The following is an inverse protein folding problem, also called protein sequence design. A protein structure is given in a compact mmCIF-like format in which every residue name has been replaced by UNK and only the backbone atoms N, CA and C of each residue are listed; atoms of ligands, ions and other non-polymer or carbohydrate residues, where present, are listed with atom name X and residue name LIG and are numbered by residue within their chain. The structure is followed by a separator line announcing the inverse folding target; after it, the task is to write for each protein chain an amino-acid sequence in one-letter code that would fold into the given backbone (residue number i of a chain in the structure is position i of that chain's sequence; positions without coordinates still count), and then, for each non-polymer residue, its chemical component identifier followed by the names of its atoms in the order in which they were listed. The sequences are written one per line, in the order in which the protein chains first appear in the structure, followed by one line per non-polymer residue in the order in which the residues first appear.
data_IF_225793069726
#
_entry.id   IF_225793069726
#
_cell.length_a   1.000
_cell.length_b   1.000
_cell.length_c   1.000
_cell.angle_alpha   90.00
_cell.angle_beta   90.00
_cell.angle_gamma   90.00
#
_symmetry.space_group_name_H-M   'P 1'
#
loop_
_entity.id
_entity.type
_entity.pdbx_description
1 polymer ?
#
# COMPACT_ATOMS: atom_id res chain seq x y z
N UNK A 1 6.04 -5.85 25.01
CA UNK A 1 6.73 -6.49 23.37
C UNK A 1 6.33 -8.05 23.92
N UNK A 2 6.39 -8.68 22.84
CA UNK A 2 5.89 -9.69 22.24
C UNK A 2 7.12 -10.74 22.61
N UNK A 3 7.03 -12.12 22.79
CA UNK A 3 8.38 -13.19 22.51
C UNK A 3 8.71 -12.88 21.33
N UNK A 4 7.66 -12.82 20.58
CA UNK A 4 7.94 -13.16 18.90
C UNK A 4 8.69 -11.68 18.08
N UNK A 5 8.27 -10.63 18.75
CA UNK A 5 8.55 -9.41 18.72
C UNK A 5 10.26 -8.98 18.69
N UNK A 6 10.19 -9.37 19.84
CA UNK A 6 12.25 -9.44 20.40
C UNK A 6 12.97 -10.38 19.38
N UNK A 7 12.30 -11.43 19.02
CA UNK A 7 12.87 -12.41 18.07
C UNK A 7 12.80 -12.12 16.83
N UNK A 8 12.06 -11.22 16.11
CA UNK A 8 12.20 -10.63 14.94
C UNK A 8 13.07 -8.79 15.15
N UNK A 9 13.22 -8.13 16.40
CA UNK A 9 14.25 -7.38 16.48
C UNK A 9 15.48 -8.14 16.54
N UNK A 10 15.97 -9.01 16.03
CA UNK A 10 17.18 -9.89 16.50
C UNK A 10 17.61 -9.54 14.84
N UNK A 11 16.99 -9.73 14.16
CA UNK A 11 17.42 -9.78 12.26
C UNK A 11 17.25 -8.59 11.72
N UNK A 12 18.67 -7.91 11.65
CA UNK A 12 18.91 -6.69 11.07
C UNK A 12 17.51 -6.38 9.87
N UNK A 13 17.18 -4.92 9.88
CA UNK A 13 16.58 -4.59 8.46
C UNK A 13 16.67 -4.58 7.59
N UNK A 14 15.62 -5.89 6.56
CA UNK A 14 16.06 -5.58 5.40
C UNK A 14 17.17 -5.12 4.31
N UNK A 15 16.13 -3.66 4.66
CA UNK A 15 17.81 -2.88 3.52
C UNK A 15 18.43 -2.31 4.18
N UNK A 16 18.96 -2.86 5.62
CA UNK A 16 20.50 -2.72 5.75
C UNK A 16 21.09 -3.59 5.13
N UNK A 17 20.70 -4.82 5.50
CA UNK A 17 20.97 -5.76 4.06
C UNK A 17 21.27 -6.07 2.83
N UNK A 18 20.37 -5.26 2.26
CA UNK A 18 20.37 -4.96 0.69
C UNK A 18 21.60 -3.78 0.37
N UNK A 19 21.62 -3.03 1.33
CA UNK A 19 22.95 -1.61 1.07
C UNK A 19 24.10 -2.20 1.20
N UNK A 20 24.30 -3.23 2.40
CA UNK A 20 25.62 -3.82 2.53
C UNK A 20 25.96 -4.78 1.37
N UNK A 21 24.50 -5.49 0.63
CA UNK A 21 25.08 -6.54 -0.30
C UNK A 21 25.27 -5.84 -1.61
N UNK A 22 24.63 -4.44 -2.00
CA UNK A 22 24.62 -4.42 -3.13
C UNK A 22 25.74 -2.99 -3.80
N UNK A 23 26.59 -2.99 -4.44
CA UNK A 23 27.51 -2.13 -4.94
C UNK A 23 26.89 -1.24 -5.74
N UNK A 24 25.06 -1.37 -6.08
CA UNK A 24 24.53 -0.55 -6.98
C UNK A 24 23.33 -0.98 -7.25
N UNK A 25 22.40 -0.86 -7.78
CA UNK A 25 20.55 -1.17 -7.70
C UNK A 25 21.07 -2.50 -8.87
N UNK A 26 21.33 -3.49 -8.42
CA UNK A 26 21.42 -4.74 -9.34
C UNK A 26 19.94 -5.03 -10.76
N UNK A 27 20.38 -5.32 -11.64
CA UNK A 27 19.25 -5.72 -12.78
C UNK A 27 18.72 -7.07 -12.52
N UNK A 28 17.87 -6.46 -11.42
CA UNK A 28 17.03 -7.87 -11.18
C UNK A 28 15.71 -7.82 -12.76
N UNK A 29 16.01 -9.08 -13.43
CA UNK A 29 15.11 -8.92 -14.16
C UNK A 29 13.41 -9.27 -13.78
N UNK A 30 12.69 -8.10 -13.84
CA UNK A 30 11.58 -7.44 -12.67
C UNK A 30 10.77 -8.36 -13.35
N UNK A 31 10.14 -9.54 -13.34
CA UNK A 31 8.97 -9.91 -13.28
C UNK A 31 8.04 -9.45 -12.32
N UNK A 32 7.09 -8.93 -12.65
CA UNK A 32 5.83 -8.22 -11.62
C UNK A 32 5.40 -9.49 -10.86
N UNK A 33 5.27 -9.92 -9.69
CA UNK A 33 5.25 -11.55 -8.91
C UNK A 33 3.33 -11.12 -9.44
N UNK A 34 3.30 -12.50 -9.77
CA UNK A 34 1.68 -13.09 -9.57
C UNK A 34 1.05 -13.17 -8.04
N UNK A 35 0.04 -13.08 -7.60
CA UNK A 35 -0.47 -13.87 -6.85
C UNK A 35 -0.28 -15.31 -6.36
N UNK A 36 -0.06 -15.39 -5.20
CA UNK A 36 0.83 -16.92 -4.66
C UNK A 36 -0.40 -17.62 -5.16
N UNK A 37 0.09 -18.75 -5.32
CA UNK A 37 -1.07 -19.81 -5.34
C UNK A 37 -2.36 -20.37 -4.78
N UNK A 38 -1.92 -20.48 -3.32
CA UNK A 38 -2.85 -20.23 -1.87
C UNK A 38 -4.06 -19.35 -2.24
N UNK A 39 -3.72 -17.83 -2.51
CA UNK A 39 -4.37 -16.74 -3.34
C UNK A 39 -5.85 -17.10 -4.01
N UNK A 40 -4.93 -17.62 -4.99
CA UNK A 40 -5.68 -17.72 -6.64
C UNK A 40 -6.72 -19.05 -6.18
N UNK A 41 -6.46 -20.20 -5.29
CA UNK A 41 -7.32 -20.77 -5.41
C UNK A 41 -8.69 -21.11 -4.01
N UNK A 42 -8.53 -19.83 -3.17
CA UNK A 42 -9.44 -19.61 -2.43
C UNK A 42 -10.12 -18.01 -2.72
N UNK A 43 -9.81 -17.27 -3.47
CA UNK A 43 -10.34 -15.73 -3.83
C UNK A 43 -10.39 -15.77 -5.28
N UNK A 44 -11.28 -15.20 -5.57
CA UNK A 44 -11.30 -14.84 -6.68
C UNK A 44 -10.21 -13.23 -7.01
N UNK A 45 -9.76 -13.95 -7.80
CA UNK A 45 -8.48 -12.81 -8.68
C UNK A 45 -8.78 -12.58 -9.72
N UNK A 46 -9.16 -10.98 -10.02
CA UNK A 46 -9.08 -10.44 -11.57
C UNK A 46 -7.68 -9.83 -11.67
N UNK A 47 -7.34 -9.44 -13.21
CA UNK A 47 -6.06 -9.01 -13.67
C UNK A 47 -6.44 -7.92 -14.32
N UNK A 48 -6.27 -6.96 -14.31
CA UNK A 48 -6.14 -5.65 -15.18
C UNK A 48 -4.86 -5.55 -15.89
N UNK A 49 -5.00 -4.93 -16.98
CA UNK A 49 -3.91 -4.50 -17.28
C UNK A 49 -3.08 -2.99 -17.74
N UNK A 50 -2.46 -2.17 -17.30
CA UNK A 50 -2.87 -0.81 -17.90
C UNK A 50 -0.89 -0.40 -18.02
N UNK A 51 -1.05 -0.14 -19.33
CA UNK A 51 0.34 0.17 -19.80
C UNK A 51 1.49 -1.04 -19.38
N UNK A 52 1.10 -1.80 -19.64
CA UNK A 52 2.05 -2.77 -19.72
C UNK A 52 2.38 -3.92 -18.04
N UNK A 53 1.27 -3.40 -16.90
CA UNK A 53 1.58 -3.33 -15.79
C UNK A 53 0.22 -4.01 -15.38
N UNK A 54 -0.08 -5.28 -14.15
CA UNK A 54 -1.16 -5.59 -13.30
C UNK A 54 -1.64 -4.60 -12.32
N UNK A 55 -3.01 -4.74 -12.49
CA UNK A 55 -3.78 -4.21 -11.48
C UNK A 55 -4.35 -5.45 -10.91
N UNK A 56 -4.05 -6.56 -9.74
CA UNK A 56 -5.03 -7.12 -9.47
C UNK A 56 -6.03 -7.00 -8.32
N UNK A 57 -7.24 -7.37 -8.61
CA UNK A 57 -8.68 -7.42 -8.06
C UNK A 57 -9.09 -8.53 -7.39
N UNK A 58 -8.72 -8.31 -5.91
CA UNK A 58 -8.77 -9.34 -5.26
C UNK A 58 -10.09 -9.67 -4.72
N UNK A 59 -10.97 -10.44 -4.44
CA UNK A 59 -12.76 -10.43 -3.50
C UNK A 59 -12.76 -11.85 -2.74
N UNK A 60 -13.92 -12.40 -2.17
CA UNK A 60 -14.03 -13.50 -1.60
C UNK A 60 -14.81 -14.02 -3.00
N UNK A 61 -14.58 -15.13 -2.86
CA UNK A 61 -15.52 -16.13 -4.12
C UNK A 61 -16.47 -16.03 -3.52
N UNK A 62 -17.63 -15.62 -4.49
CA UNK A 62 -19.19 -15.80 -4.44
C UNK A 62 -19.11 -17.61 -5.02
N UNK A 63 -19.89 -18.32 -4.14
CA UNK A 63 -20.50 -19.22 -4.74
C UNK A 63 -21.85 -19.60 -4.56
N UNK A 64 -22.63 -19.36 -5.96
CA UNK A 64 -24.03 -19.12 -5.83
C UNK A 64 -24.96 -20.55 -4.93
N UNK A 65 -25.85 -19.92 -4.50
CA UNK A 65 -26.39 -20.78 -3.66
C UNK A 65 -26.83 -21.89 -3.86
N UNK A 66 -25.90 -23.52 -3.46
CA UNK A 66 -26.28 -24.80 -4.20
C UNK A 66 -27.29 -25.28 -3.48
N UNK A 67 -28.53 -24.04 -2.65
CA UNK A 67 -30.17 -24.66 -2.28
C UNK A 67 -30.78 -23.88 -3.65
N UNK A 68 -30.62 -23.80 -4.66
CA UNK A 68 -31.50 -23.46 -5.61
C UNK A 68 -30.98 -24.40 -6.94
N UNK A 69 -30.45 -25.04 -6.65
CA UNK A 69 -29.81 -26.19 -7.41
C UNK A 69 -30.86 -27.09 -8.00
N UNK A 70 -32.48 -26.85 -8.01
CA UNK A 70 -33.37 -27.88 -8.77
C UNK A 70 -33.00 -27.23 -10.12
N UNK A 71 -32.15 -28.76 -10.98
CA UNK A 71 -32.52 -28.42 -12.09
C UNK A 71 -32.19 -27.00 -12.93
N UNK A 72 -31.39 -25.88 -13.14
CA UNK A 72 -31.64 -25.23 -14.01
C UNK A 72 -31.40 -25.39 -14.98
N UNK A 73 -31.82 -25.91 -16.32
CA UNK A 73 -31.74 -26.20 -17.47
C UNK A 73 -30.66 -25.24 -17.62
N UNK A 74 -29.65 -26.13 -18.71
CA UNK A 74 -28.38 -25.24 -18.73
C UNK A 74 -28.61 -24.13 -20.03
N UNK A 75 -28.15 -23.14 -19.11
CA UNK A 75 -28.53 -22.19 -20.35
C UNK A 75 -27.01 -21.57 -21.12
N UNK A 76 -27.25 -21.59 -22.62
CA UNK A 76 -25.94 -21.96 -23.60
C UNK A 76 -25.98 -19.80 -23.16
N UNK A 77 -26.46 -19.21 -22.79
CA UNK A 77 -26.31 -17.55 -22.49
C UNK A 77 -25.94 -17.33 -21.15
N UNK A 78 -26.12 -17.97 -20.13
CA UNK A 78 -25.71 -17.98 -19.15
C UNK A 78 -24.12 -17.17 -19.47
N UNK A 79 -23.55 -16.32 -18.66
CA UNK A 79 -22.40 -15.43 -18.50
C UNK A 79 -21.19 -16.73 -18.04
N UNK A 80 -20.36 -16.73 -18.92
CA UNK A 80 -19.27 -17.77 -18.21
C UNK A 80 -18.33 -17.02 -17.21
N UNK A 81 -18.11 -17.90 -16.08
CA UNK A 81 -17.39 -17.95 -14.88
C UNK A 81 -16.35 -16.78 -14.89
N UNK A 82 -15.81 -16.38 -16.19
CA UNK A 82 -14.48 -15.28 -16.47
C UNK A 82 -15.81 -14.19 -16.78
N UNK A 83 -16.66 -13.89 -16.54
CA UNK A 83 -17.85 -12.57 -17.07
C UNK A 83 -18.18 -11.85 -15.25
N UNK A 84 -17.95 -12.89 -14.63
CA UNK A 84 -17.93 -12.30 -13.13
C UNK A 84 -16.85 -11.05 -12.71
N UNK A 85 -17.54 -9.68 -12.88
CA UNK A 85 -16.89 -8.73 -12.23
C UNK A 85 -17.03 -8.53 -10.84
N UNK A 86 -15.57 -7.97 -10.39
CA UNK A 86 -15.34 -7.61 -8.76
C UNK A 86 -16.27 -7.02 -8.49
N UNK A 87 -17.58 -6.00 -9.14
CA UNK A 87 -18.15 -5.46 -8.53
C UNK A 87 -19.46 -6.19 -7.75
N UNK A 88 -19.61 -7.41 -7.84
CA UNK A 88 -21.00 -7.98 -7.60
C UNK A 88 -20.65 -8.39 -5.67
N UNK A 89 -19.65 -8.14 -5.35
CA UNK A 89 -19.86 -8.39 -3.45
C UNK A 89 -19.16 -7.63 -2.61
N UNK A 90 -18.61 -6.49 -2.80
CA UNK A 90 -18.13 -5.65 -1.82
C UNK A 90 -18.71 -4.39 -1.40
N UNK A 91 -18.84 -3.60 -0.60
CA UNK A 91 -19.47 -2.59 -0.89
C UNK A 91 -18.54 -1.66 -0.36
N UNK A 92 -17.11 -2.26 0.25
CA UNK A 92 -16.24 -1.15 0.19
C UNK A 92 -14.89 -1.63 -0.27
N UNK A 93 -13.90 -0.66 -0.84
CA UNK A 93 -13.04 -1.30 -1.34
C UNK A 93 -11.88 -0.95 -0.86
N UNK A 94 -10.73 -1.59 -0.99
CA UNK A 94 -9.19 -0.98 -0.61
C UNK A 94 -8.24 -1.11 -1.78
N UNK A 95 -7.42 0.34 -1.95
CA UNK A 95 -6.50 0.58 -2.94
C UNK A 95 -5.15 0.29 -1.97
N UNK A 96 -4.34 -1.03 -2.60
CA UNK A 96 -3.35 -1.20 -1.25
C UNK A 96 -2.04 -1.03 -2.46
N UNK A 97 -0.80 -0.08 -1.53
CA UNK A 97 -0.46 0.22 -2.64
C UNK A 97 1.45 -0.52 -1.69
N UNK A 98 1.74 -1.36 -2.03
CA UNK A 98 2.66 -1.74 -0.86
C UNK A 98 4.63 -1.35 -1.36
N UNK A 99 4.90 -1.24 0.23
CA UNK A 99 6.45 -0.62 -0.35
C UNK A 99 7.38 -1.71 -1.27
N UNK A 100 8.48 -1.48 -0.32
CA UNK A 100 9.66 -2.12 -1.16
C UNK A 100 10.63 -1.26 -2.16
N UNK A 101 11.12 -0.24 -1.05
CA UNK A 101 12.12 0.71 -1.55
C UNK A 101 12.02 1.19 -2.90
N UNK A 102 11.01 0.88 -3.78
CA UNK A 102 11.09 0.93 -5.36
C UNK A 102 11.96 0.05 -6.26
N UNK A 103 12.51 -0.63 -5.40
CA UNK A 103 13.37 -1.78 -5.95
C UNK A 103 13.01 -3.18 -6.04
N UNK A 104 12.39 -3.40 -4.87
CA UNK A 104 11.67 -5.05 -4.77
C UNK A 104 10.16 -4.51 -4.67
N UNK A 105 9.68 -6.04 -4.84
CA UNK A 105 8.26 -6.12 -4.78
C UNK A 105 7.65 -6.56 -3.56
N UNK A 106 6.24 -6.47 -3.13
CA UNK A 106 5.85 -6.76 -2.12
C UNK A 106 5.86 -8.55 -1.18
N UNK A 107 6.70 -8.33 -0.26
CA UNK A 107 7.28 -9.78 0.36
C UNK A 107 5.84 -10.43 0.39
N UNK A 108 6.01 -12.21 0.31
CA UNK A 108 5.15 -12.75 0.36
C UNK A 108 4.01 -12.59 1.57
N UNK A 109 4.56 -12.23 3.05
CA UNK A 109 4.12 -12.01 4.19
C UNK A 109 2.87 -11.07 3.83
N UNK A 110 2.79 -9.81 3.08
CA UNK A 110 2.17 -8.80 2.84
C UNK A 110 0.49 -9.68 2.13
N UNK A 111 0.74 -10.84 1.30
CA UNK A 111 -0.31 -11.32 0.86
C UNK A 111 -1.24 -12.23 1.67
N UNK A 112 -1.07 -11.95 3.16
CA UNK A 112 -1.46 -12.44 4.73
C UNK A 112 -2.63 -11.53 4.84
N UNK A 113 -1.90 -10.30 4.75
CA UNK A 113 -2.81 -8.97 4.91
C UNK A 113 -3.85 -8.47 4.36
N UNK A 114 -3.58 -8.92 2.87
CA UNK A 114 -4.66 -8.80 1.62
C UNK A 114 -5.28 -9.89 1.89
N UNK A 115 -5.54 -10.56 2.40
CA UNK A 115 -6.24 -11.96 2.81
C UNK A 115 -7.00 -11.62 3.91
N UNK A 116 -6.43 -11.02 4.67
CA UNK A 116 -7.64 -10.49 6.04
C UNK A 116 -8.28 -9.40 5.82
N UNK A 117 -8.34 -8.68 4.86
CA UNK A 117 -8.69 -7.42 4.43
C UNK A 117 -9.91 -8.30 3.34
N UNK A 118 -9.77 -9.09 2.58
CA UNK A 118 -11.24 -9.66 2.30
C UNK A 118 -11.73 -10.98 2.53
N UNK A 119 -11.04 -11.35 3.74
CA UNK A 119 -11.85 -11.93 4.74
C UNK A 119 -12.83 -10.79 5.41
N UNK A 120 -12.36 -10.28 5.36
CA UNK A 120 -13.58 -8.89 6.19
C UNK A 120 -14.69 -8.30 5.37
N UNK A 121 -14.58 -8.84 4.22
CA UNK A 121 -15.64 -8.72 2.63
C UNK A 121 -15.34 -7.22 2.00
N UNK A 122 -14.01 -6.55 1.78
CA UNK A 122 -13.66 -5.79 0.72
C UNK A 122 -13.16 -6.35 0.23
N UNK A 123 -12.95 -5.77 -1.02
CA UNK A 123 -12.09 -5.16 -2.22
C UNK A 123 -10.71 -5.28 -2.11
N UNK A 124 -9.90 -5.57 -2.55
CA UNK A 124 -8.61 -5.25 -2.48
C UNK A 124 -7.90 -5.02 -4.07
N UNK A 125 -8.12 -3.86 -4.32
CA UNK A 125 -6.98 -3.41 -5.27
C UNK A 125 -5.57 -3.12 -5.37
N UNK A 126 -4.75 -3.92 -5.99
CA UNK A 126 -3.17 -3.77 -5.81
C UNK A 126 -2.53 -3.45 -7.29
N UNK A 127 -2.37 -2.34 -7.23
CA UNK A 127 -1.19 -2.03 -8.86
C UNK A 127 0.15 -2.27 -8.14
N UNK A 128 0.88 -3.59 -9.18
CA UNK A 128 2.35 -3.46 -9.14
C UNK A 128 2.90 -2.89 -10.29
N UNK A 129 3.53 -1.70 -10.30
CA UNK A 129 4.45 -1.01 -11.01
C UNK A 129 5.61 -2.21 -11.44
N UNK A 130 6.61 -1.80 -12.45
CA UNK A 130 7.97 -2.33 -12.39
C UNK A 130 9.03 -1.41 -11.38
N UNK A 131 10.05 -2.19 -11.56
CA UNK A 131 10.94 -1.42 -10.42
C UNK A 131 12.06 -1.44 -10.68
N UNK A 132 13.13 -0.13 -9.61
CA UNK A 132 13.79 0.15 -10.45
C UNK A 132 15.35 -1.11 -11.06
N UNK A 133 15.99 -0.77 -12.01
CA UNK A 133 15.99 0.15 -12.33
C UNK A 133 15.66 0.97 -13.61
N UNK A 134 14.91 0.21 -14.22
CA UNK A 134 14.23 -0.27 -15.33
C UNK A 134 12.62 0.69 -15.69
N UNK A 135 12.31 1.03 -13.94
CA UNK A 135 11.07 1.63 -14.21
C UNK A 135 10.85 2.74 -13.05
N UNK A 136 10.53 3.84 -13.14
CA UNK A 136 10.12 4.87 -11.89
C UNK A 136 8.87 5.26 -11.51
N UNK A 137 9.11 6.44 -11.23
CA UNK A 137 7.24 7.03 -11.03
C UNK A 137 7.12 7.33 -12.23
N UNK A 138 7.65 7.49 -13.37
CA UNK A 138 7.02 8.05 -14.85
C UNK A 138 5.96 6.49 -14.77
N UNK A 139 5.86 5.45 -14.82
CA UNK A 139 5.27 4.22 -15.18
C UNK A 139 4.67 3.78 -13.71
N UNK A 140 4.56 4.47 -12.48
CA UNK A 140 3.84 3.82 -11.22
C UNK A 140 2.98 4.81 -11.04
N UNK A 141 2.90 5.98 -11.16
CA UNK A 141 2.02 7.17 -10.71
C UNK A 141 0.46 6.84 -11.90
N UNK A 142 0.76 6.88 -12.99
CA UNK A 142 -0.29 6.68 -13.56
C UNK A 142 -0.76 5.60 -13.57
N UNK A 143 -0.54 4.06 -13.13
CA UNK A 143 -0.96 2.97 -12.89
C UNK A 143 -1.62 3.28 -11.43
N UNK A 144 -1.22 3.72 -10.09
CA UNK A 144 -1.69 3.94 -9.17
C UNK A 144 -3.32 4.69 -9.59
N UNK A 145 -3.18 5.95 -10.20
CA UNK A 145 -4.19 6.73 -10.51
C UNK A 145 -5.38 5.91 -11.43
N UNK A 146 -4.92 5.09 -12.45
CA UNK A 146 -6.09 4.05 -12.79
C UNK A 146 -6.26 3.17 -11.50
N UNK A 147 -5.98 2.63 -11.16
CA UNK A 147 -6.59 1.58 -10.09
C UNK A 147 -7.42 2.35 -9.39
N UNK A 148 -7.17 3.57 -8.65
CA UNK A 148 -7.98 4.38 -8.02
C UNK A 148 -9.42 5.08 -8.63
N UNK A 149 -8.94 5.54 -9.97
CA UNK A 149 -10.08 5.82 -10.69
C UNK A 149 -11.21 5.01 -10.83
N UNK A 150 -10.61 3.61 -11.13
CA UNK A 150 -11.62 2.24 -11.41
C UNK A 150 -12.57 2.33 -10.07
N UNK A 151 -11.71 1.92 -8.70
CA UNK A 151 -12.60 1.83 -7.71
C UNK A 151 -13.70 3.27 -7.63
N UNK A 152 -13.02 4.42 -7.82
CA UNK A 152 -14.05 5.83 -7.73
C UNK A 152 -14.99 5.35 -8.77
N UNK A 153 -15.19 5.23 -9.82
CA UNK A 153 -16.36 4.93 -10.58
C UNK A 153 -17.19 3.77 -10.14
N UNK A 154 -16.78 2.54 -9.45
CA UNK A 154 -17.45 1.41 -9.02
C UNK A 154 -18.28 1.43 -7.17
N UNK A 155 -16.99 2.23 -6.32
CA UNK A 155 -17.28 2.37 -5.25
C UNK A 155 -17.47 3.50 -4.43
N UNK A 156 -17.63 4.70 -5.18
CA UNK A 156 -17.78 6.31 -4.52
C UNK A 156 -16.10 6.40 -3.58
N UNK A 157 -15.91 7.50 -3.52
CA UNK A 157 -14.62 8.05 -2.76
C UNK A 157 -14.95 7.36 -0.98
N UNK A 158 -16.07 7.81 -0.57
CA UNK A 158 -16.65 7.72 0.46
C UNK A 158 -16.46 6.06 1.15
N UNK A 159 -16.43 5.51 -0.11
CA UNK A 159 -16.00 3.62 0.41
C UNK A 159 -14.64 3.34 0.01
N UNK A 160 -13.49 4.18 -0.32
CA UNK A 160 -12.08 3.68 -0.74
C UNK A 160 -11.88 3.94 0.68
N UNK A 161 -11.06 2.96 1.20
CA UNK A 161 -9.57 2.92 1.76
C UNK A 161 -8.51 2.80 1.12
N UNK A 162 -7.42 3.81 1.38
CA UNK A 162 -6.41 3.78 0.52
C UNK A 162 -5.17 3.26 1.72
N UNK A 163 -4.47 1.88 1.61
CA UNK A 163 -3.51 1.47 2.45
C UNK A 163 -2.12 1.42 1.80
N UNK A 164 -1.20 2.21 2.11
CA UNK A 164 0.43 1.99 2.06
C UNK A 164 1.28 1.94 2.77
N UNK A 165 2.61 1.44 2.69
CA UNK A 165 3.36 0.73 3.38
C UNK A 165 4.44 1.27 3.03
N UNK A 166 5.54 1.47 3.79
CA UNK A 166 7.00 1.96 3.57
C UNK A 166 7.01 3.33 2.18
N UNK A 167 8.11 2.55 1.08
CA UNK A 167 8.01 3.46 -0.01
C UNK A 167 6.66 3.61 -1.04
N UNK A 168 5.49 2.61 -0.57
CA UNK A 168 4.44 2.84 -1.11
C UNK A 168 3.40 4.32 -0.60
N UNK A 169 3.92 4.72 0.56
CA UNK A 169 3.19 5.91 0.79
C UNK A 169 3.56 6.85 0.05
N UNK A 170 4.75 7.32 -0.69
CA UNK A 170 5.77 8.04 -1.50
C UNK A 170 4.13 8.50 -2.73
N UNK A 171 4.37 7.13 -3.31
CA UNK A 171 3.55 6.49 -4.65
C UNK A 171 1.97 7.02 -4.41
N UNK A 172 1.87 6.63 -3.22
CA UNK A 172 -0.55 6.93 -2.89
C UNK A 172 -0.29 8.30 -2.77
N UNK A 173 0.52 9.09 -1.91
CA UNK A 173 0.33 10.08 -1.67
C UNK A 173 0.90 11.18 -2.88
N UNK A 174 1.74 11.05 -3.50
CA UNK A 174 1.80 12.06 -5.11
C UNK A 174 0.68 11.25 -6.08
N UNK A 175 -0.05 9.82 -6.02
CA UNK A 175 -0.50 10.45 -7.47
C UNK A 175 -1.95 10.44 -7.02
N UNK A 176 -2.56 10.70 -5.70
CA UNK A 176 -3.97 10.68 -5.48
C UNK A 176 -4.14 12.14 -5.33
N UNK A 177 -3.21 12.88 -5.00
CA UNK A 177 -3.22 14.65 -5.70
C UNK A 177 -4.22 15.28 -6.91
N UNK A 178 -3.89 14.11 -7.84
CA UNK A 178 -4.86 14.55 -8.85
C UNK A 178 -6.07 14.52 -8.96
N UNK A 179 -6.61 14.20 -7.92
CA UNK A 179 -8.17 13.85 -7.70
C UNK A 179 -8.75 14.51 -6.38
N UNK A 180 -8.34 15.29 -5.68
CA UNK A 180 -8.53 15.96 -4.42
C UNK A 180 -9.02 17.41 -4.33
N UNK A 181 -9.44 17.96 -3.82
CA UNK A 181 -9.94 17.71 -3.30
C UNK A 181 -12.09 16.51 -3.62
N UNK A 182 -12.03 16.89 -4.49
CA UNK A 182 -13.32 16.25 -4.98
C UNK A 182 -13.65 14.92 -5.21
N UNK A 183 -12.41 14.09 -4.87
CA UNK A 183 -12.73 12.68 -4.87
C UNK A 183 -11.76 12.29 -3.82
N UNK A 184 -11.58 12.23 -2.61
CA UNK A 184 -11.17 11.86 -1.22
C UNK A 184 -11.29 11.01 -0.79
N UNK A 185 -10.65 9.68 -0.76
CA UNK A 185 -10.56 8.79 -0.16
C UNK A 185 -10.98 8.48 1.32
N UNK A 186 -12.24 8.13 1.97
CA UNK A 186 -12.15 8.02 3.58
C UNK A 186 -11.72 7.74 4.23
N UNK A 187 -10.61 6.61 4.20
CA UNK A 187 -9.41 7.28 4.77
C UNK A 187 -8.33 6.64 3.90
N UNK A 188 -6.83 6.98 4.45
CA UNK A 188 -5.58 6.96 4.15
C UNK A 188 -4.80 6.35 5.54
N UNK A 189 -4.37 5.02 5.31
CA UNK A 189 -3.89 4.12 6.22
C UNK A 189 -2.16 4.04 5.70
N UNK A 190 -1.46 4.55 6.61
CA UNK A 190 0.30 4.58 6.42
C UNK A 190 0.95 3.71 7.13
N UNK A 191 1.90 2.46 6.66
CA UNK A 191 2.36 2.14 8.03
C UNK A 191 3.39 2.30 7.08
N UNK A 192 4.65 2.61 8.92
CA UNK A 192 6.29 3.03 8.79
C UNK A 192 6.64 3.81 6.93
N UNK A 193 5.63 5.07 7.08
CA UNK A 193 5.65 5.26 5.78
C UNK A 193 6.89 6.28 5.28
N UNK A 194 7.42 5.74 4.03
CA UNK A 194 8.48 6.58 3.51
C UNK A 194 8.15 7.60 1.96
N UNK A 195 7.50 8.61 2.70
CA UNK A 195 6.99 10.11 2.18
C UNK A 195 8.38 11.08 1.41
N UNK A 196 8.59 11.88 2.24
CA UNK A 196 9.97 12.51 2.01
C UNK A 196 11.12 11.84 1.42
N UNK A 197 11.29 11.92 -0.06
CA UNK A 197 12.40 11.36 -0.74
C UNK A 197 14.12 12.20 -0.57
N UNK A 198 13.81 13.18 0.11
CA UNK A 198 15.08 13.99 0.14
C UNK A 198 15.59 14.16 1.46
N UNK A 199 14.47 14.00 2.67
CA UNK A 199 14.82 15.14 3.90
C UNK A 199 14.51 13.85 5.27
N UNK A 200 14.12 12.79 4.58
CA UNK A 200 13.75 11.24 5.09
C UNK A 200 14.44 10.61 6.77
N UNK A 201 14.41 10.99 7.44
CA UNK A 201 14.53 10.24 8.71
C UNK A 201 15.37 9.27 8.45
N UNK A 202 15.16 8.32 7.17
CA UNK A 202 15.80 7.39 7.17
C UNK A 202 17.14 8.02 6.75
N UNK A 203 17.49 8.78 5.86
CA UNK A 203 18.63 9.06 5.27
C UNK A 203 19.42 10.12 6.63
N UNK A 204 18.81 10.61 7.58
CA UNK A 204 19.50 11.54 8.24
C UNK A 204 20.27 9.92 9.72
N UNK A 205 19.34 9.17 9.58
CA UNK A 205 19.60 8.37 10.57
C UNK A 205 21.06 7.28 10.28
N UNK A 206 21.36 7.11 9.04
CA UNK A 206 22.42 6.18 8.57
C UNK A 206 23.12 7.26 7.57
N UNK A 207 24.24 6.44 8.10
CA UNK A 207 25.62 7.33 7.15
C UNK A 207 26.51 6.03 6.56
N UNK A 208 27.45 6.80 5.52
CA UNK A 208 27.25 5.55 4.38
C UNK A 208 27.25 4.78 3.77
N UNK A 209 26.85 3.84 3.43
CA UNK A 209 25.98 2.93 1.74
C UNK A 209 24.95 2.92 2.26
N UNK A 210 24.20 2.73 3.19
CA UNK A 210 23.12 2.69 3.81
C UNK A 210 22.41 4.24 3.12
N UNK A 211 22.87 5.37 3.72
CA UNK A 211 22.50 6.68 3.16
C UNK A 211 22.55 6.84 1.96
N UNK A 212 23.28 6.06 1.38
CA UNK A 212 23.88 6.66 -0.18
C UNK A 212 23.46 5.53 -1.44
N UNK A 213 22.40 4.40 -0.76
CA UNK A 213 21.92 3.80 -1.41
C UNK A 213 20.35 4.05 -1.39
N UNK A 214 19.85 4.74 -0.05
CA UNK A 214 18.61 5.32 -0.39
C UNK A 214 18.30 6.69 -0.52
N UNK A 215 19.53 7.38 -0.77
CA UNK A 215 19.66 8.74 -1.62
C UNK A 215 19.92 8.55 -3.28
N UNK A 216 20.75 7.25 -3.72
CA UNK A 216 20.48 6.71 -5.16
C UNK A 216 18.69 6.12 -5.12
N UNK A 217 18.33 5.35 -4.57
CA UNK A 217 17.08 4.68 -5.14
C UNK A 217 16.12 6.07 -5.03
N UNK A 218 15.88 7.16 -3.84
CA UNK A 218 15.26 8.62 -4.54
C UNK A 218 15.05 9.15 -5.25
N UNK A 219 16.76 9.33 -6.10
CA UNK A 219 17.06 10.35 -6.89
C UNK A 219 16.65 9.78 -8.21
N UNK A 220 16.61 8.01 -8.50
CA UNK A 220 16.35 7.37 -9.89
C UNK A 220 14.93 7.66 -9.74
N UNK A 221 14.42 6.94 -8.78
CA UNK A 221 12.90 6.72 -8.99
C UNK A 221 12.34 8.07 -9.21
N UNK A 222 12.60 8.95 -8.69
CA UNK A 222 11.95 10.55 -8.65
C UNK A 222 12.07 10.82 -10.48
N UNK A 223 13.24 10.04 -11.21
CA UNK A 223 14.13 10.85 -12.56
C UNK A 223 14.30 12.15 -12.37
N UNK A 224 14.95 12.31 -11.12
CA UNK A 224 15.43 13.69 -11.23
C UNK A 224 14.56 14.63 -10.25
N UNK A 225 13.40 14.38 -11.10
CA UNK A 225 12.01 15.45 -10.22
C UNK A 225 11.76 15.07 -8.27
N UNK A 226 12.41 15.33 -7.77
CA UNK A 226 12.22 15.60 -6.44
C UNK A 226 11.94 16.66 -5.69
N UNK A 227 11.74 17.52 -6.11
CA UNK A 227 11.04 18.92 -5.84
C UNK A 227 9.21 19.13 -6.63
N UNK A 228 9.45 17.77 -7.25
CA UNK A 228 8.11 17.70 -7.69
C UNK A 228 7.18 16.81 -6.54
N UNK A 229 5.99 17.39 -6.46
CA UNK A 229 4.50 16.87 -5.43
C UNK A 229 3.99 15.26 -5.41
N UNK A 230 3.56 15.50 -6.72
CA UNK A 230 3.69 14.37 -7.55
C UNK A 230 4.26 12.58 -7.51
N UNK A 231 5.24 13.02 -7.08
CA UNK A 231 6.61 12.29 -6.52
C UNK A 231 7.18 12.01 -5.48
N UNK A 232 7.51 13.07 -5.13
CA UNK A 232 7.85 13.20 -3.53
C UNK A 232 7.11 14.40 -2.79
N UNK A 233 5.91 13.90 -2.18
CA UNK A 233 5.11 14.31 -1.24
C UNK A 233 5.68 15.06 0.04
N UNK A 234 6.81 14.48 0.34
CA UNK A 234 7.84 15.42 1.33
C UNK A 234 7.99 16.60 1.06
N UNK A 235 7.82 17.56 -0.11
CA UNK A 235 7.85 18.65 -0.44
C UNK A 235 6.51 19.39 -0.84
N UNK A 236 5.76 18.66 -0.29
CA UNK A 236 4.04 19.37 -0.18
C UNK A 236 3.97 20.68 0.91
N UNK A 237 3.21 21.66 0.13
CA UNK A 237 3.29 22.57 1.56
C UNK A 237 2.00 22.69 2.37
N UNK A 238 1.22 23.64 3.10
CA UNK A 238 0.04 23.36 3.58
C UNK A 238 -1.23 23.37 2.26
N UNK A 239 -1.06 23.87 1.44
CA UNK A 239 -2.13 23.70 0.48
C UNK A 239 -2.40 22.51 -0.52
N UNK A 240 -0.88 21.80 -0.29
CA UNK A 240 -1.35 20.66 -1.30
C UNK A 240 -1.89 19.61 0.27
N UNK A 241 -1.69 19.99 1.56
CA UNK A 241 -1.95 18.90 2.20
C UNK A 241 -3.43 18.91 2.67
N UNK A 242 -3.58 20.52 2.79
CA UNK A 242 -5.20 20.89 2.85
C UNK A 242 -6.27 20.28 1.78
N UNK A 243 -5.70 20.14 0.46
CA UNK A 243 -6.31 19.14 0.07
C UNK A 243 -7.14 17.66 0.22
N UNK A 244 -5.95 17.23 0.90
CA UNK A 244 -6.44 16.16 2.00
C UNK A 244 -7.83 16.02 3.04
N UNK A 245 -8.41 17.44 3.19
CA UNK A 245 -9.43 17.68 4.58
C UNK A 245 -10.21 16.82 4.31
N UNK A 246 -10.83 16.43 3.28
CA UNK A 246 -11.66 14.65 2.74
C UNK A 246 -11.69 13.66 3.52
N UNK A 247 -10.09 13.61 3.91
CA UNK A 247 -9.69 11.89 4.52
C UNK A 247 -9.37 11.74 5.87
N UNK A 248 -9.16 10.92 6.36
CA UNK A 248 -8.83 10.82 7.80
C UNK A 248 -7.53 9.95 7.67
N UNK A 249 -6.40 10.46 8.13
CA UNK A 249 -5.04 9.73 8.13
C UNK A 249 -5.06 8.86 9.55
N UNK A 250 -5.11 7.34 9.00
CA UNK A 250 -4.47 6.68 10.43
C UNK A 250 -2.78 6.32 10.24
N UNK A 251 -1.60 6.78 10.89
CA UNK A 251 -0.51 6.29 10.88
C UNK A 251 0.27 5.37 11.74
N UNK A 252 0.84 3.93 11.45
CA UNK A 252 1.20 3.35 12.11
C UNK A 252 2.49 2.89 11.94
N UNK A 253 3.73 3.57 12.92
CA UNK A 253 4.64 3.22 12.90
C UNK A 253 5.57 2.96 14.64
N UNK A 254 6.52 1.27 13.77
CA UNK A 254 7.22 0.94 14.83
C UNK A 254 7.75 1.75 15.27
N UNK A 255 8.10 1.90 17.11
CA UNK A 255 8.86 2.01 17.55
C UNK A 255 10.50 2.43 17.45
N UNK A 256 11.02 1.26 17.26
CA UNK A 256 12.28 1.23 16.84
C UNK A 256 12.77 1.69 15.10
N UNK A 257 11.21 1.33 14.78
CA UNK A 257 11.81 1.62 12.68
C UNK A 257 12.26 3.55 13.25
N UNK A 258 12.71 3.56 11.59
CA UNK A 258 13.38 4.80 11.27
C UNK A 258 12.29 5.94 10.41
N UNK A 259 11.20 4.92 10.35
CA UNK A 259 10.04 6.07 9.61
C UNK A 259 8.98 6.75 10.68
N UNK A 260 9.94 6.65 12.03
CA UNK A 260 9.41 7.44 13.63
C UNK A 260 9.65 8.80 12.97
N UNK A 261 10.55 9.63 12.41
CA UNK A 261 10.74 10.93 12.22
C UNK A 261 10.07 11.42 11.37
N UNK A 262 9.67 10.64 10.31
CA UNK A 262 8.91 10.79 9.16
C UNK A 262 6.94 11.08 9.13
N UNK A 263 6.98 9.95 10.68
CA UNK A 263 5.74 10.02 10.82
C UNK A 263 5.15 11.31 11.72
N UNK A 264 6.13 11.92 12.30
CA UNK A 264 5.94 12.82 13.29
C UNK A 264 5.63 13.86 12.22
N UNK A 265 7.11 14.04 11.38
CA UNK A 265 6.87 15.30 10.64
C UNK A 265 5.02 15.30 9.62
N UNK A 266 5.25 14.13 8.99
CA UNK A 266 3.50 13.88 8.83
C UNK A 266 2.85 14.71 9.26
N UNK A 267 2.28 14.14 10.92
CA UNK A 267 1.65 14.56 11.85
C UNK A 267 1.34 15.69 11.67
N UNK A 268 2.40 16.65 12.01
CA UNK A 268 2.46 17.91 11.67
C UNK A 268 2.02 18.82 10.87
N UNK A 269 2.69 18.23 9.59
CA UNK A 269 2.28 18.58 8.76
C UNK A 269 0.73 18.91 8.18
N UNK A 270 0.07 17.32 8.62
CA UNK A 270 -1.43 17.50 8.19
C UNK A 270 -2.33 18.31 9.42
N UNK A 271 -1.95 18.16 10.51
CA UNK A 271 -1.90 19.03 11.48
C UNK A 271 -2.36 20.12 11.51
N UNK A 272 -1.01 21.04 10.97
CA UNK A 272 -0.88 22.82 9.95
C UNK A 272 -1.96 22.65 9.35
N UNK A 273 -2.58 21.77 8.24
CA UNK A 273 -3.88 21.98 7.26
C UNK A 273 -4.71 21.49 7.34
N UNK A 274 -5.45 21.60 8.74
CA UNK A 274 -6.40 20.88 9.27
C UNK A 274 -7.21 19.57 9.05
N UNK A 275 -6.17 19.04 8.57
CA UNK A 275 -6.38 17.57 7.90
C UNK A 275 -6.23 16.64 9.55
N UNK A 276 -7.45 15.63 9.46
CA UNK A 276 -7.48 14.70 10.73
C UNK A 276 -6.49 13.73 10.40
N UNK A 277 -5.91 13.69 11.55
CA UNK A 277 -4.37 12.05 11.58
C UNK A 277 -4.87 11.83 12.74
N UNK A 278 -4.52 10.07 12.92
CA UNK A 278 -4.12 9.32 14.12
C UNK A 278 -2.89 9.15 14.26
N UNK A 279 -1.97 8.94 14.97
CA UNK A 279 -0.99 7.75 14.84
C UNK A 279 -0.21 7.30 16.16
N UNK A 280 -1.02 5.99 15.57
CA UNK A 280 -0.25 4.82 16.65
C UNK A 280 1.13 4.13 16.61
N UNK A 281 1.79 4.62 17.73
CA UNK A 281 3.19 4.08 17.76
C UNK A 281 3.19 2.83 18.79
N UNK A 282 4.08 1.82 18.40
CA UNK A 282 3.95 1.01 19.06
C UNK A 282 5.37 0.47 18.97
N UNK A 283 5.41 1.11 20.29
CA UNK A 283 6.93 0.41 20.83
C UNK A 283 7.98 -0.73 20.71
N UNK A 284 9.09 -0.72 20.60
CA UNK A 284 9.71 -2.18 20.44
C UNK A 284 9.28 -3.17 19.62
N UNK A 285 8.65 -2.10 18.84
CA UNK A 285 8.42 -3.35 17.23
C UNK A 285 9.46 -3.00 15.86
N UNK A 286 9.70 -3.89 15.19
CA UNK A 286 10.45 -3.25 14.05
C UNK A 286 9.81 -3.37 12.93
N UNK A 287 10.67 -2.16 11.78
CA UNK A 287 10.20 -1.79 10.61
C UNK A 287 8.63 -3.21 9.88
N UNK A 288 7.90 -2.60 8.80
CA UNK A 288 6.93 -3.50 8.45
C UNK A 288 6.45 -4.63 9.40
N UNK A 289 6.18 -4.21 10.77
CA UNK A 289 6.06 -4.85 12.23
C UNK A 289 4.93 -5.76 11.99
N UNK A 290 3.54 -5.18 11.30
CA UNK A 290 2.66 -5.59 10.64
C UNK A 290 2.60 -6.50 9.86
N UNK A 291 3.35 -7.02 9.41
CA UNK A 291 3.30 -8.26 8.19
C UNK A 291 4.01 -9.57 9.09
N UNK A 292 4.86 -9.11 10.39
CA UNK A 292 4.96 -10.02 11.47
C UNK A 292 3.71 -10.83 11.63
N UNK A 293 4.54 -12.30 11.87
CA UNK A 293 3.01 -13.27 12.94
C UNK A 293 3.51 -12.94 14.24
N UNK A 294 3.75 -11.36 14.54
CA UNK A 294 3.64 -11.22 16.46
C UNK A 294 2.38 -10.42 16.76
N UNK A 295 1.79 -10.89 18.33
CA UNK A 295 0.85 -10.17 18.82
C UNK A 295 0.61 -8.70 18.21
N UNK A 296 1.58 -7.73 18.02
CA UNK A 296 1.36 -6.38 17.55
C UNK A 296 1.06 -6.37 16.22
N UNK A 297 1.35 -7.04 15.45
CA UNK A 297 0.94 -6.85 14.15
C UNK A 297 -0.01 -7.85 13.76
N UNK A 298 -0.77 -8.49 14.54
CA UNK A 298 -2.08 -8.97 14.37
C UNK A 298 -2.84 -8.42 14.66
N UNK A 299 -2.74 -7.52 16.21
CA UNK A 299 -3.51 -6.35 16.75
C UNK A 299 -3.94 -5.38 15.61
N UNK A 300 -3.17 -5.03 15.36
CA UNK A 300 -2.73 -3.52 13.90
C UNK A 300 -3.42 -3.92 12.80
N UNK A 301 -2.85 -4.97 12.12
CA UNK A 301 -3.92 -5.49 10.93
C UNK A 301 -5.20 -5.13 11.43
N UNK A 302 -5.89 -6.16 12.73
CA UNK A 302 -7.17 -5.98 12.90
C UNK A 302 -7.72 -4.64 13.32
N UNK A 303 -6.70 -3.51 13.53
CA UNK A 303 -7.62 -2.56 13.07
C UNK A 303 -7.81 -1.88 12.08
N UNK A 304 -6.89 -1.88 11.30
CA UNK A 304 -6.25 -1.54 9.93
C UNK A 304 -7.87 -2.08 8.99
N UNK A 305 -7.95 -3.35 9.43
CA UNK A 305 -9.23 -3.83 8.75
C UNK A 305 -10.51 -3.38 9.00
N UNK A 306 -10.55 -3.05 10.90
CA UNK A 306 -12.22 -2.34 10.77
C UNK A 306 -12.35 -0.62 10.39
N UNK A 307 -10.64 -0.28 10.65
CA UNK A 307 -11.19 1.39 9.45
C UNK A 307 -11.02 0.83 8.09
N UNK A 308 -11.14 0.05 7.58
CA UNK A 308 -11.05 0.31 6.03
C UNK A 308 -12.65 -0.74 5.89
N UNK A 309 -13.65 -1.31 7.24
CA UNK A 309 -14.35 -1.39 7.05
C UNK A 309 -15.59 -0.13 7.51
N UNK A 310 -15.00 1.11 7.66
CA UNK A 310 -15.63 2.27 8.05
C UNK A 310 -16.30 1.98 9.57
N UNK A 311 -15.56 1.26 10.10
CA UNK A 311 -16.31 0.89 11.59
C UNK A 311 -14.90 2.11 12.31
N UNK A 312 -15.91 3.03 13.74
CA UNK A 312 -15.49 3.74 14.47
C UNK A 312 -14.44 2.95 15.42
N UNK A 313 -13.47 3.61 15.74
CA UNK A 313 -12.54 3.15 17.00
C UNK A 313 -13.31 3.38 17.92
#
# INVERSE_FOLDING_TARGET
MSLSMHIAALFPDPRVQRAKKQTGIARKTAIVPDPPHEVRQHYAVFEHWHSGFPIYSITQMVFGDSQSAEAQEYDPNAPALDELTPQQTAKRAVLYIPGGDFSDYMPTAAWRFVTDLVDAGLRVDIPLSGRLPDYTAREAVPLVRRAYQDLLKEHGAENITVIADGSGAALALGSLLAFLPDASPANVILVDPWYDLVASGWQQEHTGRVASYLKEVSHRWAGGQLNNVKVNPGVMGRQEWRQWAGSAFHVFVGGHSQPMRDARRLEKDLNNADVAVEVTRVEGTVYMYHLHRTSEGRRDRRQMVRIAQGQKN
#
